data_IF_504008174468
#
_entry.id   IF_504008174468
#
_cell.length_a   1.000
_cell.length_b   1.000
_cell.length_c   1.000
_cell.angle_alpha   90.00
_cell.angle_beta   90.00
_cell.angle_gamma   90.00
#
_symmetry.space_group_name_H-M   'P 1'
#
loop_
_entity.id
_entity.type
_entity.pdbx_description
1 polymer ?
#
# COMPACT_ATOMS: atom_id res chain seq x y z
N UNK A 1 9.90 17.77 -10.54
CA UNK A 1 9.03 18.16 -8.98
C UNK A 1 8.98 17.37 -8.34
N UNK A 2 8.76 16.09 -8.63
CA UNK A 2 8.89 14.79 -7.48
C UNK A 2 10.24 14.53 -6.88
N UNK A 3 11.31 14.70 -7.85
CA UNK A 3 12.67 14.83 -6.76
C UNK A 3 13.10 15.55 -5.95
N UNK A 4 12.29 16.84 -6.51
CA UNK A 4 12.33 17.73 -5.37
C UNK A 4 11.81 17.92 -4.17
N UNK A 5 10.21 17.55 -4.48
CA UNK A 5 9.56 17.36 -3.25
C UNK A 5 10.27 15.35 -2.17
N UNK A 6 10.59 14.76 -2.67
CA UNK A 6 11.86 14.28 -2.28
C UNK A 6 12.93 14.87 -1.41
N UNK A 7 13.56 15.21 -2.27
CA UNK A 7 14.54 15.94 -1.95
C UNK A 7 14.29 16.80 -0.58
N UNK A 8 13.00 17.47 -0.72
CA UNK A 8 12.61 18.66 0.32
C UNK A 8 11.96 17.64 1.84
N UNK A 9 11.52 16.21 1.56
CA UNK A 9 11.08 15.53 2.71
C UNK A 9 12.04 14.84 3.14
N UNK A 10 13.35 14.30 2.52
CA UNK A 10 14.77 14.05 3.08
C UNK A 10 15.02 14.89 3.94
N UNK A 11 14.92 16.34 3.91
CA UNK A 11 15.90 17.40 4.71
C UNK A 11 14.76 17.58 6.08
N UNK A 12 13.62 16.80 5.86
CA UNK A 12 12.46 17.13 7.32
C UNK A 12 13.07 15.82 7.91
N UNK A 13 14.19 15.18 7.47
CA UNK A 13 14.81 13.91 8.14
C UNK A 13 16.21 14.09 9.41
N UNK A 14 16.75 15.40 8.77
CA UNK A 14 17.47 16.00 9.39
C UNK A 14 17.56 15.85 11.09
N UNK A 15 18.46 15.87 11.63
CA UNK A 15 18.07 16.20 13.07
C UNK A 15 18.14 18.25 13.29
N UNK A 16 17.29 17.86 14.36
CA UNK A 16 18.28 19.59 14.84
C UNK A 16 19.03 19.84 15.92
N UNK A 17 19.46 20.94 14.95
CA UNK A 17 21.33 20.83 16.00
C UNK A 17 21.26 21.24 17.35
N UNK A 18 19.97 21.94 17.71
CA UNK A 18 19.85 22.87 19.15
C UNK A 18 19.50 21.49 19.44
N UNK A 19 19.90 21.91 21.09
CA UNK A 19 19.17 20.57 22.09
C UNK A 19 17.84 20.37 22.50
N UNK A 20 17.40 21.80 23.31
CA UNK A 20 16.12 21.87 23.49
C UNK A 20 15.49 21.68 21.58
N UNK A 21 15.68 22.01 20.84
CA UNK A 21 14.93 21.90 19.49
C UNK A 21 15.57 19.77 18.87
N UNK A 22 15.85 19.29 19.26
CA UNK A 22 16.37 17.85 19.31
C UNK A 22 15.12 16.87 20.18
N UNK A 23 14.97 17.90 21.85
CA UNK A 23 14.43 17.44 22.20
C UNK A 23 12.85 17.35 22.30
N UNK A 24 12.45 18.80 21.73
CA UNK A 24 11.04 18.57 21.19
C UNK A 24 10.71 17.83 19.66
N UNK A 25 11.64 17.79 18.68
CA UNK A 25 11.77 16.75 18.05
C UNK A 25 11.24 15.58 18.18
N UNK A 26 11.43 15.00 19.40
CA UNK A 26 11.95 13.66 20.13
C UNK A 26 10.19 13.71 20.51
N UNK A 27 9.95 14.44 21.39
CA UNK A 27 8.87 14.41 22.16
C UNK A 27 7.60 14.34 21.06
N UNK A 28 7.38 15.44 19.85
CA UNK A 28 6.79 15.47 19.35
C UNK A 28 6.09 14.27 18.10
N UNK A 29 7.59 13.68 17.71
CA UNK A 29 7.68 12.68 17.14
C UNK A 29 6.66 11.36 18.19
N UNK A 30 7.29 11.50 19.14
CA UNK A 30 6.32 10.58 20.17
C UNK A 30 4.95 10.54 20.40
N UNK A 31 4.97 12.08 20.90
CA UNK A 31 3.14 12.34 20.67
C UNK A 31 2.53 11.81 19.05
N UNK A 32 3.16 12.17 18.09
CA UNK A 32 2.40 12.49 16.94
C UNK A 32 2.07 10.64 16.85
N UNK A 33 2.95 9.66 17.13
CA UNK A 33 2.71 8.52 16.88
C UNK A 33 1.71 7.70 17.67
N UNK A 34 1.34 7.81 18.74
CA UNK A 34 0.45 8.21 19.93
C UNK A 34 -0.49 8.29 19.48
N UNK A 35 -0.79 9.79 18.74
CA UNK A 35 -2.16 9.91 18.47
C UNK A 35 -2.79 9.33 17.14
N UNK A 36 -3.94 9.53 17.80
CA UNK A 36 -5.61 8.85 17.16
C UNK A 36 -5.33 8.69 15.43
N UNK A 37 -4.86 10.06 15.33
CA UNK A 37 -5.17 10.01 13.07
C UNK A 37 -3.31 8.93 13.03
N UNK A 38 -2.75 8.80 13.57
CA UNK A 38 -1.45 8.31 13.14
C UNK A 38 -2.13 6.65 12.89
N UNK A 39 -2.56 6.47 14.80
CA UNK A 39 -2.98 5.06 15.20
C UNK A 39 -4.27 4.39 14.35
N UNK A 40 -4.85 5.34 13.18
CA UNK A 40 -5.99 4.78 12.05
C UNK A 40 -5.34 4.83 10.89
N UNK A 41 -3.52 5.36 10.18
CA UNK A 41 -2.84 4.99 9.38
C UNK A 41 -2.76 3.54 8.97
N UNK A 42 -1.89 3.54 10.76
CA UNK A 42 -1.12 2.05 10.97
C UNK A 42 -2.19 1.10 10.97
N UNK A 43 -3.41 1.10 11.22
CA UNK A 43 -4.59 0.12 11.45
C UNK A 43 -5.30 0.09 10.01
N UNK A 44 -5.36 0.91 9.20
CA UNK A 44 -5.28 1.00 7.77
C UNK A 44 -4.21 0.47 6.79
N UNK A 45 -2.98 0.03 7.39
CA UNK A 45 -1.88 -0.69 6.81
C UNK A 45 -1.15 0.43 5.66
N UNK A 46 -1.70 1.86 5.67
CA UNK A 46 -1.10 2.97 4.85
C UNK A 46 0.35 3.57 5.15
N UNK A 47 0.77 3.11 6.30
CA UNK A 47 1.84 3.26 6.64
C UNK A 47 3.07 2.32 6.30
N UNK A 48 4.12 2.58 5.72
CA UNK A 48 5.29 1.57 5.72
C UNK A 48 6.06 1.15 7.07
N UNK A 49 6.10 -0.59 6.94
CA UNK A 49 6.44 -1.46 8.18
C UNK A 49 8.01 -0.66 9.07
N UNK A 50 7.14 0.57 10.06
CA UNK A 50 8.14 1.34 10.42
C UNK A 50 9.17 1.14 11.34
N UNK A 51 9.74 -0.20 11.59
CA UNK A 51 11.09 -0.67 12.27
C UNK A 51 12.27 -0.66 11.63
N UNK A 52 12.69 -0.67 10.54
CA UNK A 52 13.41 0.08 9.47
C UNK A 52 13.67 1.54 9.49
N UNK A 53 12.45 2.66 9.29
CA UNK A 53 12.67 4.06 9.34
C UNK A 53 13.30 4.42 9.77
N UNK A 54 13.66 5.60 9.28
CA UNK A 54 14.14 6.88 10.43
C UNK A 54 12.64 7.94 10.07
N UNK A 55 12.39 8.40 11.28
CA UNK A 55 11.13 9.69 11.12
C UNK A 55 11.82 10.68 11.81
N UNK A 56 11.85 11.85 10.87
CA UNK A 56 11.79 13.16 11.56
C UNK A 56 10.60 13.90 11.55
N UNK A 57 10.41 14.94 12.67
CA UNK A 57 9.57 15.72 12.88
C UNK A 57 9.49 17.40 12.33
N UNK A 58 8.63 18.00 12.45
CA UNK A 58 8.21 19.73 12.33
C UNK A 58 6.91 19.94 12.85
N UNK A 59 6.90 21.38 13.08
CA UNK A 59 5.40 21.97 13.40
C UNK A 59 6.11 23.47 12.74
N UNK A 60 4.44 23.60 12.44
CA UNK A 60 4.29 24.84 11.84
C UNK A 60 3.60 25.64 13.24
N UNK A 61 3.84 26.82 14.22
CA UNK A 61 3.08 26.87 15.48
C UNK A 61 2.73 25.40 16.01
N UNK A 62 1.72 25.45 17.10
CA UNK A 62 0.84 24.35 17.66
C UNK A 62 0.43 23.59 17.12
N UNK A 63 -0.34 24.17 15.67
CA UNK A 63 -1.83 23.46 14.82
C UNK A 63 -1.08 22.37 14.21
N UNK A 64 0.22 22.52 13.39
CA UNK A 64 0.49 21.82 12.28
C UNK A 64 1.58 21.10 12.64
N UNK A 65 1.07 19.65 12.50
CA UNK A 65 2.78 18.86 12.58
C UNK A 65 2.69 17.97 10.92
N UNK A 66 3.97 17.95 10.99
CA UNK A 66 5.20 16.93 10.13
C UNK A 66 5.76 15.85 10.22
N UNK A 67 5.70 14.51 9.92
CA UNK A 67 6.20 13.80 9.95
C UNK A 67 6.70 12.83 8.66
N UNK A 68 8.19 12.92 8.43
CA UNK A 68 8.57 12.27 7.13
C UNK A 68 8.95 11.04 7.55
N UNK A 69 9.63 10.11 6.67
CA UNK A 69 9.91 8.65 7.48
C UNK A 69 10.55 7.93 6.25
N UNK A 70 11.72 7.43 6.00
CA UNK A 70 12.65 6.67 5.12
C UNK A 70 12.95 5.90 5.45
N UNK A 71 13.56 4.58 5.16
CA UNK A 71 14.13 3.50 5.35
C UNK A 71 15.81 3.96 4.87
N UNK A 72 16.92 3.58 5.87
CA UNK A 72 17.99 3.94 5.35
C UNK A 72 18.74 3.17 3.68
N UNK A 73 18.25 1.46 3.71
CA UNK A 73 18.18 1.54 2.01
C UNK A 73 17.33 2.05 0.85
N UNK A 74 16.31 2.49 1.44
CA UNK A 74 15.64 3.27 0.34
C UNK A 74 16.35 4.73 0.18
N UNK A 75 16.93 5.65 1.59
CA UNK A 75 17.64 6.66 1.26
C UNK A 75 19.22 6.23 0.14
N UNK A 76 19.69 5.55 0.67
CA UNK A 76 20.62 4.89 -0.45
C UNK A 76 20.36 5.25 -1.76
N UNK A 77 19.39 4.23 -2.33
CA UNK A 77 18.68 4.26 -3.37
C UNK A 77 18.52 5.64 -3.87
N UNK A 78 18.22 5.97 -3.40
CA UNK A 78 17.15 7.68 -3.81
C UNK A 78 19.15 8.62 -4.37
N UNK A 79 19.71 8.32 -3.15
CA UNK A 79 21.18 9.30 -3.48
C UNK A 79 21.90 8.50 -4.18
N UNK A 80 21.79 7.38 -4.81
CA UNK A 80 22.43 7.03 -6.35
C UNK A 80 21.54 6.89 -7.39
N UNK A 81 20.57 7.56 -7.26
CA UNK A 81 19.66 8.38 -8.41
C UNK A 81 18.71 7.45 -9.12
N UNK A 82 18.94 6.12 -8.10
CA UNK A 82 17.26 5.51 -8.39
C UNK A 82 15.87 6.07 -8.55
N UNK A 83 15.23 5.58 -9.56
CA UNK A 83 14.09 6.79 -9.93
C UNK A 83 12.55 5.91 -9.60
N UNK A 84 12.53 4.33 -8.66
CA UNK A 84 12.22 3.72 -8.07
C UNK A 84 11.02 4.63 -7.42
N UNK A 85 9.46 4.90 -7.23
CA UNK A 85 9.06 4.97 -6.48
C UNK A 85 8.36 4.44 -5.33
N UNK A 86 8.63 3.30 -5.23
CA UNK A 86 8.71 2.88 -3.80
C UNK A 86 9.85 3.08 -2.75
N UNK A 87 10.70 3.98 -3.55
CA UNK A 87 11.28 4.45 -2.27
C UNK A 87 11.45 6.11 -1.76
N UNK A 88 10.04 6.50 -2.08
CA UNK A 88 9.70 7.99 -2.12
C UNK A 88 9.73 8.11 -0.57
N UNK A 89 10.20 9.31 -0.03
CA UNK A 89 9.82 9.19 1.59
C UNK A 89 8.15 9.73 2.18
N UNK A 90 7.90 8.88 3.19
CA UNK A 90 6.31 8.79 3.49
C UNK A 90 6.49 10.17 4.07
N UNK A 91 5.31 10.91 4.33
CA UNK A 91 4.62 11.63 4.66
C UNK A 91 3.60 11.95 5.72
N UNK A 92 3.59 12.45 6.74
CA UNK A 92 2.29 12.37 7.53
C UNK A 92 1.93 13.94 8.06
N UNK A 93 1.12 14.47 7.69
CA UNK A 93 0.58 15.76 8.15
C UNK A 93 -0.93 15.61 8.56
N UNK A 94 -0.67 16.36 9.71
CA UNK A 94 -1.71 16.71 11.09
C UNK A 94 -1.99 17.74 11.30
N UNK A 95 -3.32 18.41 11.42
CA UNK A 95 -3.70 19.29 11.78
C UNK A 95 -4.31 18.96 13.56
N UNK A 96 -3.91 19.84 14.51
CA UNK A 96 -4.93 19.70 15.68
C UNK A 96 -6.20 20.03 15.42
N UNK A 97 -7.45 19.92 15.89
CA UNK A 97 -8.82 20.43 15.64
C UNK A 97 -8.60 21.52 16.56
N UNK A 98 -9.02 22.88 15.52
CA UNK A 98 -8.58 23.95 16.14
C UNK A 98 -10.64 24.05 17.38
N UNK A 99 -9.86 24.09 18.74
CA UNK A 99 -10.61 24.30 20.06
C UNK A 99 -11.57 25.54 19.59
N UNK A 100 -12.85 25.78 20.03
CA UNK A 100 -13.63 26.34 19.74
C UNK A 100 -13.33 27.90 20.32
N UNK A 101 -12.36 27.90 20.75
CA UNK A 101 -11.81 29.71 21.23
C UNK A 101 -11.39 30.38 19.96
N UNK A 102 -12.89 31.03 19.41
CA UNK A 102 -12.70 31.61 18.26
C UNK A 102 -12.60 33.44 19.23
N UNK A 103 -11.66 33.02 19.85
CA UNK A 103 -10.49 34.78 20.64
C UNK A 103 -9.56 34.45 20.04
N UNK A 104 -9.24 35.96 19.16
CA UNK A 104 -8.34 36.49 18.62
C UNK A 104 -7.59 36.23 17.65
N UNK A 105 -7.62 34.67 16.78
CA UNK A 105 -6.88 33.91 16.12
C UNK A 105 -7.43 33.98 14.83
N UNK A 106 -8.03 34.70 14.22
CA UNK A 106 -8.13 34.56 12.63
C UNK A 106 -7.22 34.82 11.99
N UNK A 107 -6.30 35.96 11.53
CA UNK A 107 -5.37 36.41 11.10
C UNK A 107 -4.08 35.36 11.21
N UNK A 108 -3.70 34.80 12.23
CA UNK A 108 -2.87 34.02 12.73
C UNK A 108 -3.17 32.63 11.88
N UNK A 109 -4.28 32.03 12.11
CA UNK A 109 -4.75 31.33 11.63
C UNK A 109 -4.78 30.74 9.87
N UNK A 110 -5.49 32.15 9.77
CA UNK A 110 -4.50 32.07 8.23
C UNK A 110 -3.47 31.95 7.91
N UNK A 111 -2.70 32.67 8.19
CA UNK A 111 -1.35 32.61 7.90
C UNK A 111 -1.08 31.13 8.13
N UNK A 112 -1.19 30.30 9.50
CA UNK A 112 -0.55 29.31 9.75
C UNK A 112 -1.04 28.10 8.21
N UNK A 113 -2.18 28.65 8.25
CA UNK A 113 -3.53 27.77 6.91
C UNK A 113 -2.67 28.54 5.49
N UNK A 114 -1.55 29.05 4.97
CA UNK A 114 -1.36 29.82 4.04
C UNK A 114 0.08 28.70 3.83
N UNK A 115 0.87 29.17 5.43
CA UNK A 115 1.71 28.02 5.22
C UNK A 115 2.11 26.86 4.82
N UNK A 116 0.81 26.18 5.57
CA UNK A 116 0.63 24.78 4.86
C UNK A 116 0.13 24.71 3.79
N UNK A 117 -0.34 25.40 3.00
CA UNK A 117 -0.68 24.96 1.86
C UNK A 117 0.49 25.07 0.74
N UNK A 118 1.62 26.63 0.91
CA UNK A 118 2.74 26.46 0.35
C UNK A 118 3.41 25.22 0.36
N UNK A 119 3.45 24.50 1.95
CA UNK A 119 4.80 23.61 1.95
C UNK A 119 4.02 22.09 1.07
N UNK A 120 2.73 22.23 1.60
CA UNK A 120 1.76 20.65 0.86
C UNK A 120 1.80 21.01 -0.73
N UNK A 121 1.99 22.02 -1.70
CA UNK A 121 1.81 22.07 -2.91
C UNK A 121 3.66 21.38 -3.63
N UNK A 122 4.56 21.47 -2.81
CA UNK A 122 5.76 20.96 -2.85
C UNK A 122 6.06 19.55 -2.34
N UNK A 123 4.99 19.28 -1.57
CA UNK A 123 5.16 17.83 -1.08
C UNK A 123 3.98 16.43 -1.87
N UNK A 124 3.25 17.25 -2.38
CA UNK A 124 2.03 16.66 -2.60
C UNK A 124 2.30 15.75 -3.83
N UNK A 125 3.36 15.92 -4.62
CA UNK A 125 3.91 15.04 -5.64
C UNK A 125 4.76 13.15 -5.02
N UNK A 126 4.10 13.65 -3.45
CA UNK A 126 5.32 12.39 -2.97
C UNK A 126 3.65 11.15 -2.71
N UNK A 127 4.34 10.29 -3.27
CA UNK A 127 2.86 8.75 -3.19
C UNK A 127 2.51 8.12 -2.04
N UNK A 128 3.10 8.58 -0.86
CA UNK A 128 3.06 7.81 0.13
C UNK A 128 2.63 9.32 1.62
N UNK A 129 1.78 10.46 0.99
CA UNK A 129 1.46 11.69 1.58
C UNK A 129 0.52 11.15 2.21
N UNK A 130 -0.12 11.65 3.68
CA UNK A 130 -0.82 11.60 4.29
C UNK A 130 -1.13 12.90 5.37
N UNK A 131 -2.65 13.17 4.80
CA UNK A 131 -2.38 14.85 5.05
C UNK A 131 -3.67 14.87 5.97
N UNK A 132 -4.21 15.20 6.96
CA UNK A 132 -5.47 14.44 7.85
C UNK A 132 -5.50 14.98 9.10
N UNK A 133 -6.82 14.91 9.87
CA UNK A 133 -6.90 14.38 11.15
C UNK A 133 -7.13 13.40 11.05
N UNK A 134 -7.70 13.02 13.43
CA UNK A 134 -8.02 11.84 13.57
C UNK A 134 -10.20 11.68 12.97
N UNK A 135 -10.54 10.88 12.99
CA UNK A 135 -12.03 10.55 12.33
C UNK A 135 -11.95 11.84 11.07
N UNK A 136 -11.54 11.79 10.46
CA UNK A 136 -11.54 12.16 8.76
C UNK A 136 -12.35 11.60 8.23
N UNK A 137 -13.78 11.96 8.09
CA UNK A 137 -14.54 11.42 7.15
C UNK A 137 -14.13 10.69 5.96
N UNK A 138 -14.75 9.53 5.59
CA UNK A 138 -13.70 8.46 4.33
C UNK A 138 -12.42 8.02 4.79
N UNK A 139 -11.67 8.58 5.12
CA UNK A 139 -10.41 7.70 5.63
C UNK A 139 -10.54 6.19 5.26
N UNK A 140 -11.60 5.56 5.58
CA UNK A 140 -11.60 3.99 5.05
C UNK A 140 -11.88 3.82 4.43
N UNK A 141 -12.65 4.27 2.92
CA UNK A 141 -13.10 4.28 1.59
C UNK A 141 -11.34 4.62 0.80
N UNK A 142 -10.92 5.82 1.31
CA UNK A 142 -9.61 6.56 0.82
C UNK A 142 -8.34 5.11 0.99
N UNK A 143 -8.33 4.64 2.13
CA UNK A 143 -7.54 3.79 3.07
C UNK A 143 -7.91 2.55 1.68
N UNK A 144 -8.86 2.01 1.93
CA UNK A 144 -9.58 0.83 0.97
C UNK A 144 -8.66 1.19 -0.65
N UNK A 145 -9.45 2.43 -1.42
CA UNK A 145 -8.67 2.95 -2.81
C UNK A 145 -7.09 2.99 -2.84
N UNK A 146 -6.65 3.34 -1.86
CA UNK A 146 -5.25 3.70 -1.96
C UNK A 146 -4.19 2.38 -1.84
N UNK A 147 -4.86 1.39 -1.05
CA UNK A 147 -4.51 -0.04 -1.08
C UNK A 147 -4.46 -0.57 -2.14
N UNK A 148 -6.09 -0.35 -2.97
CA UNK A 148 -5.81 -0.96 -4.10
C UNK A 148 -5.05 -0.58 -4.84
N UNK A 149 -4.44 1.35 -5.44
CA UNK A 149 -3.83 1.46 -6.19
C UNK A 149 -2.37 1.29 -6.11
N UNK A 150 -1.75 1.46 -4.85
CA UNK A 150 0.11 0.89 -4.46
C UNK A 150 0.17 -0.56 -4.62
N UNK A 151 -1.05 -1.41 -4.48
CA UNK A 151 -0.54 -2.66 -5.00
C UNK A 151 -0.81 -3.23 -6.78
N UNK A 152 -0.98 -2.54 -7.19
CA UNK A 152 -1.39 -2.29 -8.73
C UNK A 152 0.44 -2.19 -9.32
N UNK A 153 1.04 -4.10 -9.58
CA UNK A 153 2.37 -3.62 -10.11
C UNK A 153 3.33 -4.14 -8.86
N UNK A 154 2.96 -4.87 -7.98
CA UNK A 154 4.51 -5.22 -7.13
C UNK A 154 4.03 -6.48 -6.01
N UNK A 155 4.17 -7.62 -6.81
CA UNK A 155 3.98 -8.54 -5.96
C UNK A 155 5.05 -8.95 -4.53
N UNK A 156 4.25 -9.72 -3.65
CA UNK A 156 5.14 -10.01 -2.69
C UNK A 156 6.93 -10.65 -2.94
N UNK A 157 8.00 -10.01 -2.76
CA UNK A 157 9.05 -10.87 -2.88
C UNK A 157 9.87 -12.22 -3.12
N UNK A 158 8.46 -12.80 -2.77
CA UNK A 158 8.89 -14.50 -2.74
C UNK A 158 7.80 -15.29 -3.82
N UNK A 159 7.04 -14.24 -4.87
CA UNK A 159 6.88 -14.26 -6.20
C UNK A 159 6.98 -14.38 -7.26
N UNK A 160 8.05 -15.17 -7.91
CA UNK A 160 8.94 -14.80 -9.15
C UNK A 160 8.27 -14.69 -10.43
N UNK A 161 7.18 -13.89 -10.30
CA UNK A 161 6.06 -13.73 -11.48
C UNK A 161 5.72 -12.04 -11.73
N UNK A 162 6.26 -11.13 -12.63
CA UNK A 162 5.67 -9.76 -13.01
C UNK A 162 3.90 -9.94 -12.97
N UNK A 163 3.34 -8.88 -12.53
CA UNK A 163 2.00 -8.12 -13.19
C UNK A 163 1.20 -8.64 -14.63
N UNK A 164 2.35 -8.47 -15.24
CA UNK A 164 2.72 -8.52 -16.74
C UNK A 164 1.78 -9.87 -17.10
N UNK A 165 2.54 -11.08 -15.86
CA UNK A 165 2.58 -12.74 -16.81
C UNK A 165 0.94 -13.21 -16.59
N UNK A 166 -0.07 -11.97 -15.67
CA UNK A 166 -1.35 -12.45 -15.30
C UNK A 166 -2.05 -11.26 -15.63
N UNK A 167 -3.36 -12.24 -16.49
CA UNK A 167 -4.68 -11.12 -16.80
C UNK A 167 -4.80 -10.46 -15.88
N UNK A 168 -5.45 -9.08 -16.33
CA UNK A 168 -5.42 -7.69 -15.35
C UNK A 168 -6.58 -7.70 -14.61
N UNK A 169 -7.64 -9.12 -14.90
CA UNK A 169 -9.02 -9.27 -14.09
C UNK A 169 -8.65 -10.58 -12.78
N UNK A 170 -7.62 -10.47 -13.06
CA UNK A 170 -7.27 -11.43 -11.63
C UNK A 170 -5.86 -11.42 -10.94
N UNK A 171 -5.57 -10.03 -10.87
CA UNK A 171 -4.71 -9.30 -10.58
C UNK A 171 -5.18 -8.58 -9.08
N UNK A 172 -6.70 -8.39 -9.02
CA UNK A 172 -7.58 -8.07 -7.62
C UNK A 172 -7.49 -9.28 -6.37
N UNK A 173 -7.73 -10.53 -7.23
CA UNK A 173 -7.22 -11.99 -6.48
C UNK A 173 -6.02 -12.16 -6.16
N UNK A 174 -4.74 -11.94 -6.72
CA UNK A 174 -3.89 -12.20 -6.67
C UNK A 174 -3.12 -10.96 -5.21
N UNK A 175 -3.83 -10.27 -5.57
CA UNK A 175 -3.52 -9.03 -4.17
C UNK A 175 -3.90 -9.52 -2.78
N UNK A 176 -5.28 -10.18 -2.66
CA UNK A 176 -6.44 -10.73 -1.86
C UNK A 176 -5.28 -11.87 -0.66
N UNK A 177 -4.73 -12.79 -2.40
CA UNK A 177 -4.35 -14.05 -1.68
C UNK A 177 -2.71 -13.93 -0.90
N UNK A 178 -1.98 -12.78 -1.55
CA UNK A 178 -0.89 -12.34 -0.93
C UNK A 178 -1.23 -11.87 0.35
N UNK A 179 -2.03 -10.77 0.53
CA UNK A 179 -2.36 -10.48 2.42
C UNK A 179 -3.15 -11.27 3.22
N UNK A 180 -3.33 -12.55 2.50
CA UNK A 180 -3.74 -13.22 3.56
C UNK A 180 -2.53 -14.15 3.45
N UNK A 181 -1.28 -14.44 3.15
CA UNK A 181 -0.70 -15.28 3.31
C UNK A 181 -0.70 -16.37 2.14
N UNK A 182 -1.18 -16.72 1.48
CA UNK A 182 -1.25 -17.75 0.43
C UNK A 182 -0.25 -17.71 -0.22
N UNK A 183 0.63 -19.02 -1.00
CA UNK A 183 1.56 -19.42 -1.26
C UNK A 183 1.44 -18.79 -2.72
N UNK A 184 2.58 -18.89 -3.54
CA UNK A 184 3.13 -17.91 -4.59
C UNK A 184 1.92 -18.94 -5.55
N UNK A 185 1.31 -19.07 -6.49
CA UNK A 185 0.80 -19.31 -7.99
C UNK A 185 1.76 -19.56 -8.85
N UNK A 186 1.65 -20.90 -9.81
CA UNK A 186 2.03 -20.20 -11.06
C UNK A 186 1.44 -20.07 -12.55
N UNK A 187 1.14 -18.87 -12.90
CA UNK A 187 0.31 -18.21 -13.77
C UNK A 187 1.11 -18.41 -15.14
N UNK A 188 -0.26 -18.70 -15.73
CA UNK A 188 -0.49 -19.25 -17.42
C UNK A 188 -0.15 -20.64 -17.17
N UNK A 189 -0.77 -21.64 -16.29
CA UNK A 189 -0.42 -22.65 -16.01
C UNK A 189 -1.29 -23.66 -17.16
N UNK A 190 -0.75 -24.44 -17.87
CA UNK A 190 -0.77 -25.71 -18.80
C UNK A 190 -0.84 -27.03 -18.38
N UNK A 191 -2.04 -27.29 -18.72
CA UNK A 191 -1.97 -28.65 -17.70
C UNK A 191 -2.13 -29.49 -19.05
N UNK A 192 -0.65 -30.58 -18.69
CA UNK A 192 -0.32 -31.70 -19.88
C UNK A 192 -1.20 -32.99 -19.90
N UNK A 193 -1.50 -33.79 -20.90
CA UNK A 193 -2.26 -34.74 -21.18
C UNK A 193 -0.88 -35.89 -20.73
N UNK A 194 -1.23 -37.27 -21.36
CA UNK A 194 -0.60 -38.54 -21.37
C UNK A 194 0.23 -38.55 -22.79
N UNK A 195 0.02 -37.30 -23.45
CA UNK A 195 0.77 -37.33 -24.67
C UNK A 195 1.58 -36.38 -24.90
N UNK A 196 1.70 -35.32 -24.18
CA UNK A 196 2.70 -33.92 -23.44
C UNK A 196 2.11 -32.81 -24.58
N UNK A 197 0.25 -33.18 -24.69
CA UNK A 197 -0.22 -32.20 -25.17
C UNK A 197 -0.79 -31.36 -24.24
N UNK A 198 -0.85 -30.02 -24.32
CA UNK A 198 -2.01 -28.91 -23.47
C UNK A 198 -3.50 -29.72 -23.75
N UNK A 199 -3.79 -30.37 -22.37
CA UNK A 199 -4.83 -30.35 -22.21
C UNK A 199 -5.91 -29.67 -21.77
N UNK A 200 -5.55 -28.41 -20.66
CA UNK A 200 -6.39 -27.36 -20.28
C UNK A 200 -5.30 -25.83 -19.77
N UNK A 201 -5.87 -25.06 -19.74
CA UNK A 201 -4.72 -23.99 -19.13
C UNK A 201 -5.56 -23.26 -17.78
N UNK A 202 -4.63 -22.72 -17.65
CA UNK A 202 -5.45 -21.72 -15.93
C UNK A 202 -4.36 -20.70 -15.79
N UNK A 203 -5.53 -19.48 -15.57
CA UNK A 203 -4.62 -18.59 -15.33
C UNK A 203 -3.69 -18.66 -13.80
N UNK A 204 -4.18 -19.16 -13.07
CA UNK A 204 -3.39 -19.59 -12.14
C UNK A 204 -3.58 -20.84 -11.55
N UNK A 205 -2.24 -21.30 -11.07
CA UNK A 205 -2.20 -23.04 -10.74
C UNK A 205 -1.79 -22.80 -9.43
N UNK A 206 -2.14 -23.75 -8.29
CA UNK A 206 -1.12 -24.30 -7.51
C UNK A 206 -0.85 -25.87 -7.34
N UNK A 207 0.06 -26.34 -8.34
CA UNK A 207 -0.01 -27.96 -8.85
C UNK A 207 0.41 -28.52 -7.60
N UNK A 208 0.65 -28.55 -6.68
CA UNK A 208 1.17 -29.22 -5.22
C UNK A 208 -0.21 -29.70 -4.84
N UNK A 209 -0.75 -28.69 -4.68
CA UNK A 209 -2.38 -28.52 -4.04
C UNK A 209 -3.88 -29.08 -4.73
N UNK A 210 -3.21 -29.04 -6.32
CA UNK A 210 -4.26 -29.31 -7.26
C UNK A 210 -5.74 -28.45 -7.38
N UNK A 211 -5.03 -26.76 -7.35
CA UNK A 211 -6.25 -25.91 -7.36
C UNK A 211 -5.62 -24.87 -8.32
N UNK A 212 -6.86 -25.02 -8.97
CA UNK A 212 -6.56 -23.72 -10.19
C UNK A 212 -7.66 -22.45 -10.58
N UNK A 213 -7.35 -21.11 -11.15
CA UNK A 213 -8.37 -20.44 -10.93
C UNK A 213 -8.37 -19.96 -12.75
N UNK A 214 -9.56 -20.06 -13.38
CA UNK A 214 -9.72 -19.99 -14.70
C UNK A 214 -10.26 -18.73 -14.75
N UNK A 215 -10.06 -17.74 -16.35
CA UNK A 215 -10.76 -16.76 -16.52
C UNK A 215 -11.91 -17.60 -16.80
N UNK A 216 -12.80 -16.32 -16.48
CA UNK A 216 -14.79 -16.31 -17.02
C UNK A 216 -14.25 -16.27 -18.59
N UNK A 217 -15.18 -17.82 -19.06
CA UNK A 217 -15.12 -17.41 -20.68
C UNK A 217 -16.19 -16.73 -21.32
N UNK A 218 -17.56 -16.56 -20.49
CA UNK A 218 -18.67 -15.77 -20.47
C UNK A 218 -19.33 -14.89 -19.35
N UNK A 219 -20.06 -14.31 -19.32
CA UNK A 219 -20.32 -13.54 -18.58
C UNK A 219 -20.73 -14.02 -16.91
N UNK A 220 -21.16 -15.27 -16.53
CA UNK A 220 -21.43 -16.28 -15.71
C UNK A 220 -20.27 -17.13 -15.28
N UNK A 221 -19.06 -17.32 -16.19
CA UNK A 221 -17.81 -18.02 -16.21
C UNK A 221 -18.10 -19.74 -15.87
N UNK A 222 -18.93 -19.99 -16.52
CA UNK A 222 -19.84 -21.33 -15.96
C UNK A 222 -19.40 -22.36 -17.05
N UNK A 223 -19.36 -22.16 -18.45
CA UNK A 223 -19.07 -22.53 -19.60
C UNK A 223 -17.47 -22.68 -19.88
N UNK A 224 -16.47 -23.07 -19.15
CA UNK A 224 -15.39 -22.95 -19.55
C UNK A 224 -14.88 -24.29 -19.82
N UNK A 225 -14.39 -24.64 -20.90
CA UNK A 225 -14.46 -26.19 -21.15
C UNK A 225 -13.38 -26.98 -20.24
N UNK A 226 -12.52 -26.16 -19.75
CA UNK A 226 -10.83 -26.19 -19.01
C UNK A 226 -11.49 -26.64 -17.49
N UNK A 227 -12.79 -26.14 -17.35
CA UNK A 227 -13.30 -26.55 -16.00
C UNK A 227 -13.58 -27.94 -15.63
N UNK A 228 -14.05 -28.23 -16.65
CA UNK A 228 -14.69 -29.87 -16.94
C UNK A 228 -13.23 -30.98 -16.67
N UNK A 229 -12.43 -30.91 -17.88
CA UNK A 229 -11.39 -30.92 -18.00
C UNK A 229 -10.10 -31.57 -16.42
N UNK A 230 -9.87 -30.04 -15.85
CA UNK A 230 -9.36 -30.03 -14.69
C UNK A 230 -9.92 -30.69 -13.61
N UNK A 231 -11.27 -30.75 -13.45
CA UNK A 231 -12.22 -31.15 -12.25
C UNK A 231 -11.59 -32.71 -12.57
N UNK A 232 -12.10 -33.02 -13.96
CA UNK A 232 -11.90 -34.46 -14.40
C UNK A 232 -10.59 -34.96 -14.32
N UNK A 233 -9.80 -34.36 -13.76
CA UNK A 233 -8.46 -34.91 -13.34
C UNK A 233 -7.80 -34.33 -11.88
N UNK A 234 -8.95 -34.29 -11.09
CA UNK A 234 -9.41 -34.11 -9.61
C UNK A 234 -8.66 -32.73 -9.17
N UNK A 235 -8.68 -31.32 -10.46
CA UNK A 235 -8.05 -30.43 -9.40
C UNK A 235 -9.56 -29.59 -8.75
N UNK A 236 -9.90 -28.98 -7.98
CA UNK A 236 -10.60 -28.01 -7.04
C UNK A 236 -10.30 -26.97 -8.47
N UNK A 237 -11.19 -26.28 -8.71
CA UNK A 237 -11.22 -24.95 -9.77
C UNK A 237 -12.31 -23.84 -8.91
N UNK A 238 -11.61 -22.82 -10.04
CA UNK A 238 -12.57 -21.95 -9.03
C UNK A 238 -11.98 -20.91 -10.40
N UNK A 239 -13.29 -19.77 -10.49
CA UNK A 239 -13.56 -19.13 -11.95
C UNK A 239 -13.20 -17.71 -11.29
N UNK A 240 -12.51 -16.75 -12.02
CA UNK A 240 -12.58 -15.34 -11.59
C UNK A 240 -13.56 -14.22 -11.87
N UNK A 241 -14.62 -14.19 -11.46
CA UNK A 241 -15.93 -14.03 -11.88
C UNK A 241 -16.43 -12.87 -11.00
N UNK A 242 -16.11 -12.42 -9.96
CA UNK A 242 -16.40 -11.83 -8.97
C UNK A 242 -14.93 -10.70 -8.55
N UNK A 243 -15.18 -9.68 -7.92
CA UNK A 243 -13.77 -8.92 -7.32
C UNK A 243 -13.36 -9.26 -6.44
N UNK A 244 -13.50 -10.28 -5.38
CA UNK A 244 -13.30 -11.06 -4.14
C UNK A 244 -12.93 -12.12 -4.18
N UNK A 245 -11.89 -12.68 -3.99
CA UNK A 245 -11.45 -14.28 -3.78
C UNK A 245 -12.45 -14.56 -2.68
N UNK A 246 -13.00 -15.75 -3.48
CA UNK A 246 -14.04 -16.86 -2.30
C UNK A 246 -13.19 -17.33 -1.07
N UNK A 247 -14.10 -17.52 -0.18
CA UNK A 247 -13.35 -17.91 1.24
C UNK A 247 -12.65 -19.32 0.90
N UNK A 248 -13.56 -20.33 0.36
CA UNK A 248 -13.24 -21.74 0.34
C UNK A 248 -11.77 -21.72 -0.60
N UNK A 249 -11.21 -20.70 -1.54
CA UNK A 249 -10.15 -20.75 -2.02
C UNK A 249 -8.98 -20.07 -0.92
N UNK A 250 -9.40 -19.07 -0.03
CA UNK A 250 -8.78 -18.73 1.24
C UNK A 250 -8.14 -19.91 2.19
N UNK A 251 -9.57 -20.46 2.04
CA UNK A 251 -8.82 -21.73 3.26
C UNK A 251 -7.95 -23.20 2.82
N UNK A 252 -8.61 -23.64 1.44
CA UNK A 252 -7.64 -24.61 0.71
C UNK A 252 -6.41 -23.98 0.57
N UNK A 253 -5.92 -22.42 0.19
CA UNK A 253 -4.24 -22.02 0.46
C UNK A 253 -3.95 -21.79 1.71
N UNK A 254 -4.41 -21.88 2.68
CA UNK A 254 -3.91 -21.49 4.46
C UNK A 254 -3.94 -23.05 5.47
N UNK A 255 -4.53 -24.28 4.82
CA UNK A 255 -4.37 -24.94 5.19
C UNK A 255 -2.99 -25.91 4.95
N UNK A 256 -2.06 -25.93 5.58
CA UNK A 256 -0.91 -26.86 5.72
C UNK A 256 -1.32 -27.94 6.52
#
# INVERSE_FOLDING_TARGET
MERLAGALAISLLAPLSDAAAAQAEKEGRQAMREGAFWQQLEEYGLLQDGSSARWGYRSIGSDIQFMAGMSNEALKRWMAGDPTREHDPALVVQWNPVGDSTMGLADEKQMVWHKLWQVLNLLLPLRSAWVGQAGMPDLASLAKGALAASFYGVFPKNWEFDATDVAAEVQPWLQQLAQHGAPPPEPGYELMDADDRVFAEAELAWPDRKVAVLMPSDQDGLDNPDREKMTGMGWTVFVASSESVPDELLALLKND
#
